data_IF_145994404267
#
_entry.id   IF_145994404267
#
_cell.length_a   1.000
_cell.length_b   1.000
_cell.length_c   1.000
_cell.angle_alpha   90.00
_cell.angle_beta   90.00
_cell.angle_gamma   90.00
#
_symmetry.space_group_name_H-M   'P 1'
#
loop_
_entity.id
_entity.type
_entity.pdbx_description
1 polymer ?
#
# COMPACT_ATOMS: atom_id res chain seq x y z
N UNK A 1 -5.37 2.00 -8.87
CA UNK A 1 -5.12 2.46 -7.22
C UNK A 1 -4.62 1.26 -7.21
N UNK A 2 -3.97 0.82 -6.46
CA UNK A 2 -2.88 -0.01 -5.94
C UNK A 2 -3.49 -0.68 -4.63
N UNK A 3 -3.47 -1.47 -3.89
CA UNK A 3 -3.59 -2.48 -2.67
C UNK A 3 -2.83 -3.15 -2.43
N UNK A 4 -2.18 -3.14 -1.20
CA UNK A 4 -1.20 -3.74 -1.03
C UNK A 4 -1.33 -4.55 0.48
N UNK A 5 -0.92 -5.75 0.44
CA UNK A 5 -1.36 -6.67 1.77
C UNK A 5 0.51 -7.09 2.93
N UNK A 6 0.24 -5.85 4.23
CA UNK A 6 0.92 -6.08 4.86
C UNK A 6 1.12 -7.18 5.49
N UNK A 7 2.38 -7.44 6.11
CA UNK A 7 2.79 -8.18 7.85
C UNK A 7 1.72 -7.42 8.55
N UNK A 8 1.01 -8.69 9.76
CA UNK A 8 0.33 -8.28 10.79
C UNK A 8 -1.50 -8.27 10.16
N UNK A 9 -1.63 -8.67 8.80
CA UNK A 9 -3.27 -8.26 8.93
C UNK A 9 -3.24 -7.31 7.90
N UNK A 10 -2.95 -5.92 8.09
CA UNK A 10 -2.80 -4.95 7.49
C UNK A 10 -2.93 -4.74 5.66
N UNK A 11 -3.99 -3.91 5.57
CA UNK A 11 -3.75 -3.58 3.74
C UNK A 11 -3.85 -1.61 3.98
N UNK A 12 -2.95 -1.52 2.51
CA UNK A 12 -2.42 -0.44 1.95
C UNK A 12 -3.43 -0.21 0.84
N UNK A 13 -3.91 0.98 0.76
CA UNK A 13 -4.30 1.41 -1.09
C UNK A 13 -3.98 2.90 -1.04
N UNK A 14 -3.62 3.05 -2.55
CA UNK A 14 -3.48 4.56 -3.10
C UNK A 14 -2.85 4.04 -4.38
N UNK A 15 -2.58 5.38 -4.78
CA UNK A 15 -2.26 5.54 -5.99
C UNK A 15 -0.70 5.33 -6.16
N UNK A 16 0.11 4.43 -7.05
CA UNK A 16 1.31 4.17 -6.72
C UNK A 16 2.12 5.58 -7.85
N UNK A 17 2.89 5.92 -7.44
CA UNK A 17 3.55 7.19 -7.57
C UNK A 17 4.98 7.05 -8.28
N UNK A 18 5.75 5.70 -7.73
CA UNK A 18 6.89 5.59 -7.84
C UNK A 18 7.66 4.14 -7.07
N UNK A 19 8.53 3.61 -7.91
CA UNK A 19 8.81 2.29 -7.10
C UNK A 19 10.58 2.15 -7.94
N UNK A 20 11.38 1.64 -6.91
CA UNK A 20 12.72 1.17 -6.76
C UNK A 20 13.40 -0.20 -7.22
N UNK A 21 14.67 -0.03 -7.46
CA UNK A 21 15.15 -1.46 -7.35
C UNK A 21 15.32 -2.42 -6.35
N UNK A 22 14.87 -1.95 -5.17
CA UNK A 22 14.31 -2.68 -4.25
C UNK A 22 12.74 -3.32 -3.71
N UNK A 23 11.82 -2.81 -4.93
CA UNK A 23 11.11 -2.65 -4.77
C UNK A 23 10.04 -1.99 -3.21
N UNK A 24 10.66 -0.94 -2.87
CA UNK A 24 9.86 0.33 -2.15
C UNK A 24 8.90 0.93 -3.13
N UNK A 25 8.03 1.12 -2.42
CA UNK A 25 6.57 1.58 -3.54
C UNK A 25 6.42 2.49 -2.58
N UNK A 26 6.33 3.84 -3.53
CA UNK A 26 5.71 5.17 -2.82
C UNK A 26 3.82 5.41 -3.10
N UNK A 27 3.43 5.41 -2.15
CA UNK A 27 1.84 5.35 -2.87
C UNK A 27 1.46 6.83 -2.14
N UNK A 28 0.57 7.55 -3.21
CA UNK A 28 -0.20 8.67 -2.50
C UNK A 28 -1.40 8.76 -2.90
N UNK A 29 -2.11 9.62 -1.57
CA UNK A 29 -3.69 9.22 -1.89
C UNK A 29 -4.17 7.94 -0.54
N UNK A 30 -3.00 7.64 -0.06
CA UNK A 30 -3.29 6.48 0.42
C UNK A 30 -3.99 6.05 1.66
N UNK A 31 -4.91 4.90 2.25
CA UNK A 31 -5.51 4.50 3.06
C UNK A 31 -5.17 3.62 3.72
N UNK A 32 -4.98 3.14 5.40
CA UNK A 32 -4.03 2.07 5.69
C UNK A 32 -5.24 1.92 6.85
N UNK A 33 -5.64 -0.11 5.96
CA UNK A 33 -6.64 -0.10 7.03
C UNK A 33 -5.96 -1.33 7.87
N UNK A 34 -6.12 -1.48 9.32
CA UNK A 34 -6.08 -2.28 10.57
C UNK A 34 -6.49 -3.66 10.17
N UNK A 35 -6.19 -4.62 10.67
CA UNK A 35 -6.45 -5.94 11.18
C UNK A 35 -7.86 -5.88 12.00
N UNK A 36 -7.90 -4.35 12.49
CA UNK A 36 -9.35 -4.28 13.28
C UNK A 36 -10.44 -3.67 12.69
N UNK A 37 -10.31 -3.34 11.19
CA UNK A 37 -10.92 -2.56 10.84
C UNK A 37 -11.02 -1.12 10.47
N UNK A 38 -9.88 -0.95 11.24
CA UNK A 38 -9.89 1.06 11.96
C UNK A 38 -9.08 1.38 10.51
N UNK A 39 -9.90 2.66 9.41
CA UNK A 39 -8.90 2.93 8.77
C UNK A 39 -8.35 4.25 8.54
N UNK A 40 -7.40 4.78 8.22
CA UNK A 40 -6.41 5.80 8.30
C UNK A 40 -6.51 6.18 7.42
N UNK A 41 -6.41 7.70 6.63
CA UNK A 41 -5.93 8.21 6.18
C UNK A 41 -4.36 8.53 5.93
N UNK A 42 -3.49 8.40 5.49
CA UNK A 42 -1.94 8.43 5.78
C UNK A 42 -1.06 9.48 4.48
N UNK A 43 -1.85 9.51 3.23
CA UNK A 43 -1.66 10.51 1.98
C UNK A 43 -0.15 9.67 1.41
N UNK A 44 0.79 10.52 1.63
CA UNK A 44 1.67 10.12 0.83
C UNK A 44 2.79 9.12 1.89
N UNK A 45 3.08 7.56 1.12
CA UNK A 45 3.76 6.39 2.05
C UNK A 45 4.61 6.01 1.22
N UNK A 46 6.04 5.14 1.98
CA UNK A 46 6.76 5.02 1.36
C UNK A 46 6.70 3.30 1.96
N UNK A 47 6.26 2.19 1.11
CA UNK A 47 5.63 0.68 1.51
C UNK A 47 7.52 0.25 1.21
N UNK A 48 8.04 -0.22 2.17
CA UNK A 48 9.01 -1.40 1.98
C UNK A 48 8.64 -2.66 1.38
N UNK A 49 9.78 -2.84 0.38
CA UNK A 49 9.16 -4.37 -0.30
C UNK A 49 8.95 -5.55 0.26
N UNK A 50 9.60 -5.47 1.62
CA UNK A 50 9.88 -6.73 2.26
C UNK A 50 8.86 -6.64 3.74
N UNK A 51 8.01 -5.67 3.50
CA UNK A 51 6.79 -5.60 3.75
C UNK A 51 5.48 -5.73 3.60
N UNK A 52 5.95 -6.42 2.46
CA UNK A 52 4.65 -6.34 1.34
C UNK A 52 4.41 -8.38 1.28
N UNK A 53 3.11 -8.64 1.11
CA UNK A 53 2.91 -9.72 1.35
C UNK A 53 2.55 -9.66 0.01
N UNK A 54 1.10 -9.46 -0.43
CA UNK A 54 0.48 -9.46 -1.57
C UNK A 54 0.18 -8.19 -2.04
N UNK A 55 0.21 -7.83 -3.71
CA UNK A 55 -0.10 -6.35 -4.53
C UNK A 55 -1.11 -6.88 -4.99
N UNK A 56 -2.33 -5.99 -5.45
CA UNK A 56 -3.10 -6.37 -6.43
C UNK A 56 -3.41 -4.76 -7.06
N UNK A 57 -3.87 -4.76 -8.23
CA UNK A 57 -4.02 -3.68 -8.77
C UNK A 57 -5.52 -3.86 -8.90
N UNK A 58 -6.45 -2.60 -7.83
CA UNK A 58 -7.68 -2.50 -8.11
C UNK A 58 -8.42 -2.11 -9.06
N UNK A 59 -7.49 -0.89 -10.56
CA UNK A 59 -8.34 -0.15 -11.10
C UNK A 59 -7.00 -0.57 -11.89
N UNK A 60 -7.46 -0.69 -13.07
CA UNK A 60 -6.63 -0.50 -14.79
C UNK A 60 -7.13 0.22 -15.38
N UNK A 61 -6.00 0.94 -16.27
CA UNK A 61 -6.62 2.39 -17.05
C UNK A 61 -6.01 1.63 -18.24
#
# INVERSE_FOLDING_TARGET
>A
MEKMKLNGGRHVQGILRGFDPFMNLVLDESTEVAASGTQNNVGMVVIRGNSIIMLEALERV
#
